data_IF_371687290943
#
_entry.id   IF_371687290943
#
_cell.length_a   1.000
_cell.length_b   1.000
_cell.length_c   1.000
_cell.angle_alpha   90.00
_cell.angle_beta   90.00
_cell.angle_gamma   90.00
#
_symmetry.space_group_name_H-M   'P 1'
#
loop_
_entity.id
_entity.type
_entity.pdbx_description
1 polymer ?
#
# COMPACT_ATOMS: atom_id res chain seq x y z
N UNK A 1 12.42 -28.54 11.54
CA UNK A 1 13.54 -29.02 11.35
C UNK A 1 14.12 -28.19 10.75
N UNK A 2 15.36 -27.89 10.65
CA UNK A 2 16.17 -27.33 9.62
C UNK A 2 16.88 -27.78 8.24
N UNK A 3 16.60 -26.90 7.55
CA UNK A 3 16.93 -27.07 5.62
C UNK A 3 18.33 -26.63 5.28
N UNK A 4 19.46 -27.41 5.36
CA UNK A 4 20.83 -26.65 4.50
C UNK A 4 20.45 -27.33 3.31
N UNK A 5 21.29 -25.93 2.29
CA UNK A 5 21.81 -26.39 1.35
C UNK A 5 22.70 -27.10 1.57
N UNK A 6 23.00 -28.27 0.41
CA UNK A 6 24.16 -28.84 0.54
C UNK A 6 25.67 -28.55 -0.13
N UNK A 7 25.54 -27.78 -1.16
CA UNK A 7 26.07 -27.09 -1.55
C UNK A 7 27.08 -25.71 -1.10
N UNK A 8 26.15 -24.95 -0.26
CA UNK A 8 26.63 -23.29 0.31
C UNK A 8 26.64 -24.02 2.00
N UNK A 9 26.44 -25.15 2.31
CA UNK A 9 26.06 -25.04 3.92
C UNK A 9 25.72 -23.88 4.89
N UNK A 10 24.52 -22.77 3.79
CA UNK A 10 23.80 -22.27 4.62
C UNK A 10 22.22 -23.13 5.02
N UNK A 11 21.78 -22.32 6.49
CA UNK A 11 20.45 -22.61 6.62
C UNK A 11 19.40 -21.78 5.11
N UNK A 12 18.68 -22.71 4.43
CA UNK A 12 18.06 -22.00 3.66
C UNK A 12 16.22 -21.68 3.42
N UNK A 13 16.44 -22.27 5.69
CA UNK A 13 14.66 -22.88 6.08
C UNK A 13 14.92 -23.49 7.57
N UNK A 14 14.27 -22.80 8.76
CA UNK A 14 13.79 -23.78 9.60
C UNK A 14 12.33 -23.83 9.94
N UNK A 15 11.58 -24.87 10.54
CA UNK A 15 10.45 -25.00 10.91
C UNK A 15 9.91 -26.00 11.99
N UNK A 16 8.76 -25.91 12.51
CA UNK A 16 8.17 -27.22 13.46
C UNK A 16 7.10 -28.10 12.79
N UNK A 17 7.66 -29.10 12.32
CA UNK A 17 6.26 -29.93 12.03
C UNK A 17 5.08 -30.62 12.97
N UNK A 18 3.94 -29.91 12.95
CA UNK A 18 3.33 -30.10 13.68
C UNK A 18 1.98 -31.04 13.32
N UNK A 19 2.88 -32.38 12.33
CA UNK A 19 1.36 -33.15 11.88
C UNK A 19 2.02 -34.28 11.26
N UNK A 20 1.36 -35.22 10.56
CA UNK A 20 2.02 -36.27 9.16
C UNK A 20 2.14 -34.59 7.96
N UNK A 21 3.52 -34.71 7.59
CA UNK A 21 3.78 -34.37 6.32
C UNK A 21 3.61 -35.20 5.21
N UNK A 22 2.82 -35.58 3.50
CA UNK A 22 2.83 -35.77 2.71
C UNK A 22 4.17 -35.56 1.75
N UNK A 23 4.79 -36.67 1.48
CA UNK A 23 5.76 -36.53 0.58
C UNK A 23 6.14 -35.51 -0.26
N UNK A 24 7.08 -34.76 -0.59
CA UNK A 24 6.87 -34.34 -1.37
C UNK A 24 6.29 -34.51 -2.92
N UNK A 25 6.80 -36.22 -3.40
CA UNK A 25 6.39 -36.98 -3.97
C UNK A 25 4.87 -36.65 -4.47
N UNK A 26 4.28 -36.71 -3.19
CA UNK A 26 3.13 -36.96 -3.27
C UNK A 26 2.05 -36.02 -3.28
N UNK A 27 2.41 -34.87 -3.18
CA UNK A 27 2.42 -33.47 -3.17
C UNK A 27 2.42 -32.93 -4.91
N UNK A 28 3.39 -33.64 -5.57
CA UNK A 28 3.59 -33.35 -6.96
C UNK A 28 2.49 -34.21 -7.55
N UNK A 29 2.57 -35.43 -7.09
CA UNK A 29 1.46 -36.29 -8.20
C UNK A 29 0.02 -36.35 -8.04
N UNK A 30 -0.14 -34.92 -7.18
CA UNK A 30 -1.47 -34.77 -6.83
C UNK A 30 -1.97 -33.95 -7.96
N UNK A 31 -0.85 -33.17 -8.86
CA UNK A 31 -1.49 -31.41 -9.50
C UNK A 31 -1.56 -32.27 -11.10
N UNK A 32 -0.82 -33.63 -11.45
CA UNK A 32 -0.54 -34.00 -12.50
C UNK A 32 -1.68 -34.91 -13.17
N UNK A 33 -3.26 -35.01 -12.39
CA UNK A 33 -4.06 -35.69 -13.13
C UNK A 33 -5.37 -35.18 -13.83
N UNK A 34 -4.69 -33.83 -14.37
CA UNK A 34 -5.85 -33.25 -15.09
C UNK A 34 -5.19 -32.43 -16.66
N UNK A 35 -5.12 -33.37 -17.58
CA UNK A 35 -4.84 -32.94 -18.60
C UNK A 35 -6.39 -33.90 -19.45
N UNK A 36 -7.14 -33.12 -19.90
CA UNK A 36 -8.30 -32.61 -21.27
C UNK A 36 -8.29 -31.78 -21.59
N UNK A 37 -8.36 -31.99 -23.27
CA UNK A 37 -8.52 -30.80 -24.17
C UNK A 37 -9.55 -30.23 -24.36
N UNK A 38 -10.25 -28.91 -24.59
CA UNK A 38 -10.90 -28.81 -25.22
C UNK A 38 -10.55 -26.78 -25.42
N UNK A 39 -10.11 -26.52 -26.12
CA UNK A 39 -10.25 -24.61 -26.41
C UNK A 39 -11.49 -23.92 -26.62
N UNK A 40 -11.85 -23.72 -25.11
CA UNK A 40 -13.05 -22.35 -24.65
C UNK A 40 -11.71 -21.01 -24.46
N UNK A 41 -12.89 -19.55 -24.71
CA UNK A 41 -11.96 -18.59 -24.54
C UNK A 41 -11.64 -18.80 -23.11
N UNK A 42 -10.75 -18.78 -22.82
CA UNK A 42 -10.00 -18.93 -21.32
C UNK A 42 -10.62 -17.67 -20.52
N UNK A 43 -11.87 -18.09 -19.43
CA UNK A 43 -12.15 -17.74 -18.31
C UNK A 43 -10.71 -18.25 -17.25
N UNK A 44 -9.94 -17.10 -16.97
CA UNK A 44 -8.89 -17.34 -16.01
C UNK A 44 -9.75 -17.71 -14.63
N UNK A 45 -10.21 -18.81 -14.37
CA UNK A 45 -10.44 -18.74 -12.92
C UNK A 45 -9.33 -19.20 -12.34
N UNK A 46 -9.46 -17.60 -11.18
CA UNK A 46 -8.00 -17.33 -10.34
C UNK A 46 -8.20 -18.58 -9.41
N UNK A 47 -7.38 -19.54 -9.29
CA UNK A 47 -7.35 -20.29 -8.22
C UNK A 47 -6.86 -19.75 -6.99
N UNK A 48 -7.79 -20.74 -6.01
CA UNK A 48 -7.37 -20.17 -4.79
C UNK A 48 -5.99 -20.26 -4.47
N UNK A 49 -5.01 -18.71 -3.66
CA UNK A 49 -4.01 -19.61 -2.99
C UNK A 49 -4.05 -20.44 -2.40
N UNK A 50 -2.46 -20.89 -2.21
CA UNK A 50 -2.22 -21.98 -1.24
C UNK A 50 -2.10 -21.82 -0.44
N UNK A 51 -1.86 -20.33 0.20
CA UNK A 51 -2.19 -19.72 1.55
C UNK A 51 -3.10 -18.76 1.75
N UNK A 52 -4.33 -18.34 2.16
CA UNK A 52 -4.96 -17.13 2.12
C UNK A 52 -5.08 -16.53 3.06
N UNK A 53 -4.98 -15.30 2.85
CA UNK A 53 -4.68 -13.77 3.75
C UNK A 53 -5.21 -14.13 5.47
N UNK A 54 -6.19 -14.85 5.23
CA UNK A 54 -6.46 -15.48 6.89
C UNK A 54 -5.39 -16.07 7.72
N UNK A 55 -4.88 -16.80 7.23
CA UNK A 55 -3.90 -17.70 7.58
C UNK A 55 -2.64 -16.75 7.85
N UNK A 56 -2.14 -16.13 6.72
CA UNK A 56 -0.94 -14.95 7.38
C UNK A 56 -1.85 -13.47 8.10
N UNK A 57 -2.51 -13.20 8.49
CA UNK A 57 -3.25 -12.40 9.59
C UNK A 57 -2.79 -13.54 11.22
N UNK A 58 -3.32 -14.56 11.09
CA UNK A 58 -2.89 -15.51 12.31
C UNK A 58 -1.69 -15.86 12.66
N UNK A 59 -0.93 -16.15 11.56
CA UNK A 59 0.44 -16.33 11.80
C UNK A 59 1.19 -14.51 12.02
N UNK A 60 1.26 -13.65 11.43
CA UNK A 60 1.33 -12.46 11.77
C UNK A 60 1.08 -11.98 13.16
N UNK A 61 -0.13 -12.60 13.40
CA UNK A 61 -0.85 -11.42 14.88
C UNK A 61 -1.29 -10.22 14.71
N UNK A 62 -1.61 -9.30 13.33
CA UNK A 62 -2.53 -8.76 13.07
C UNK A 62 -3.19 -8.74 11.79
N UNK A 63 -4.06 -7.98 11.78
CA UNK A 63 -5.03 -7.65 10.35
C UNK A 63 -4.40 -7.16 9.04
N UNK A 64 -4.95 -7.39 7.95
CA UNK A 64 -4.41 -6.77 7.06
C UNK A 64 -5.32 -5.86 7.05
N UNK A 65 -3.92 -4.53 6.25
CA UNK A 65 -5.26 -3.24 5.98
C UNK A 65 -4.38 -2.27 4.70
N UNK A 66 -5.13 -1.35 4.38
CA UNK A 66 -4.52 -0.72 3.18
C UNK A 66 -4.70 0.58 3.80
N UNK A 67 -3.68 1.72 4.37
CA UNK A 67 -3.68 2.86 4.49
C UNK A 67 -3.06 4.04 3.40
N UNK A 68 -4.21 4.21 2.95
CA UNK A 68 -4.00 5.56 1.81
C UNK A 68 -3.98 6.96 2.11
N UNK A 69 -2.60 7.27 2.01
CA UNK A 69 -2.44 9.08 2.75
C UNK A 69 -2.72 9.82 1.42
N UNK A 70 -3.57 10.44 1.58
CA UNK A 70 -3.98 11.74 0.58
C UNK A 70 -3.66 13.05 0.85
N UNK A 71 -2.96 14.15 0.07
CA UNK A 71 -3.27 15.57 0.32
C UNK A 71 -2.21 16.06 -0.85
N UNK A 72 -1.87 17.08 -0.39
CA UNK A 72 -0.74 18.14 -1.40
C UNK A 72 0.19 17.32 -0.93
N UNK A 73 1.49 18.33 -2.45
CA UNK A 73 2.79 17.74 -2.76
C UNK A 73 3.18 18.88 -1.17
N UNK A 74 4.25 18.41 -0.10
CA UNK A 74 5.30 18.78 0.32
C UNK A 74 3.66 18.59 1.94
N UNK A 75 2.90 18.35 2.26
CA UNK A 75 1.99 18.11 3.30
C UNK A 75 2.35 17.05 4.23
N UNK A 76 3.52 16.56 4.19
CA UNK A 76 4.35 15.68 4.95
C UNK A 76 3.85 13.77 4.64
N UNK A 77 2.92 13.63 3.63
CA UNK A 77 2.70 12.27 3.81
C UNK A 77 3.71 11.16 3.87
N UNK A 78 4.52 11.48 3.18
CA UNK A 78 5.67 10.40 2.86
C UNK A 78 6.70 10.23 4.86
N UNK A 79 6.56 11.21 5.33
CA UNK A 79 7.28 11.29 6.30
C UNK A 79 6.78 10.86 7.85
N UNK A 80 5.20 11.22 7.56
CA UNK A 80 4.62 10.44 8.45
C UNK A 80 4.70 8.73 8.35
N UNK A 81 4.00 8.75 6.88
CA UNK A 81 3.77 7.12 6.71
C UNK A 81 5.42 6.51 6.80
N UNK A 82 6.56 6.79 6.51
CA UNK A 82 8.05 6.05 7.10
C UNK A 82 7.67 6.10 8.35
N UNK A 83 7.65 7.18 9.34
CA UNK A 83 7.78 7.07 10.47
C UNK A 83 6.79 5.90 11.61
N UNK A 84 5.35 5.91 10.87
CA UNK A 84 4.64 5.13 11.08
C UNK A 84 4.69 3.16 10.48
N UNK A 85 5.71 3.60 9.39
CA UNK A 85 5.96 2.06 9.25
C UNK A 85 7.31 1.72 10.00
N UNK A 86 7.75 2.33 10.25
CA UNK A 86 9.38 2.52 11.58
C UNK A 86 8.57 1.58 13.30
N UNK A 87 7.70 2.39 13.46
CA UNK A 87 7.05 2.28 14.42
C UNK A 87 6.06 0.52 14.29
N UNK A 88 5.37 0.50 13.59
CA UNK A 88 5.02 -0.92 12.98
C UNK A 88 5.55 -2.09 13.08
N UNK A 89 6.86 -2.02 11.93
CA UNK A 89 7.89 -3.11 11.82
C UNK A 89 8.59 -2.87 13.19
N UNK A 90 8.70 -2.13 13.89
CA UNK A 90 9.32 -2.42 15.48
C UNK A 90 8.67 -3.53 16.45
N UNK A 91 7.18 -3.60 15.89
CA UNK A 91 6.01 -3.99 17.27
C UNK A 91 6.23 -5.15 15.99
N UNK A 92 6.59 -5.84 15.17
CA UNK A 92 6.48 -6.86 14.28
C UNK A 92 5.33 -7.21 13.24
N UNK A 93 4.68 -5.97 13.12
CA UNK A 93 3.52 -5.54 11.83
C UNK A 93 4.11 -5.62 10.89
N UNK A 94 3.83 -7.10 9.54
CA UNK A 94 4.55 -6.92 8.07
C UNK A 94 3.47 -5.94 7.77
N UNK A 95 4.58 -4.77 6.85
CA UNK A 95 4.59 -3.73 6.24
C UNK A 95 4.82 -3.75 5.14
N UNK A 96 4.23 -3.05 3.91
CA UNK A 96 4.28 -2.53 2.70
C UNK A 96 4.40 -0.97 2.54
N UNK A 97 5.41 -0.53 2.38
CA UNK A 97 5.65 1.33 1.66
C UNK A 97 5.53 0.95 0.70
N UNK A 98 4.63 1.91 -0.34
CA UNK A 98 4.49 2.32 -1.30
C UNK A 98 4.50 3.51 -1.74
N UNK A 99 5.32 3.86 -2.05
CA UNK A 99 5.86 5.22 -2.34
C UNK A 99 5.81 6.01 -3.77
N UNK A 100 5.01 6.92 -3.78
CA UNK A 100 4.94 7.70 -5.12
C UNK A 100 6.27 7.40 -5.79
N UNK A 101 7.76 7.90 -5.61
CA UNK A 101 8.42 8.17 -6.11
C UNK A 101 9.04 6.71 -6.84
N UNK A 102 9.27 5.88 -5.43
CA UNK A 102 9.92 4.33 -6.38
C UNK A 102 8.87 3.87 -7.23
N UNK A 103 7.50 4.07 -7.18
CA UNK A 103 6.64 3.54 -8.13
C UNK A 103 6.52 4.14 -9.70
N UNK A 104 7.05 5.39 -9.36
CA UNK A 104 7.09 6.22 -10.51
C UNK A 104 8.01 6.15 -11.74
N UNK A 105 9.34 5.69 -11.11
CA UNK A 105 10.76 5.76 -11.37
C UNK A 105 10.53 3.44 -12.14
N UNK A 106 9.62 2.98 -11.37
CA UNK A 106 9.17 1.62 -12.18
C UNK A 106 8.25 1.14 -12.70
N UNK A 107 7.05 1.20 -11.85
CA UNK A 107 5.75 0.48 -12.31
C UNK A 107 5.40 1.70 -13.43
N UNK A 108 5.34 2.79 -12.99
CA UNK A 108 4.68 3.37 -13.31
C UNK A 108 5.48 4.84 -14.46
N UNK A 109 6.95 4.06 -14.86
CA UNK A 109 7.76 5.02 -15.79
C UNK A 109 7.23 5.78 -16.64
N UNK A 110 6.43 4.76 -17.50
CA UNK A 110 5.51 5.36 -18.84
C UNK A 110 4.82 6.21 -18.72
N UNK A 111 4.15 6.79 -17.60
CA UNK A 111 2.77 7.49 -17.59
C UNK A 111 3.66 9.02 -17.07
N UNK A 112 2.62 10.01 -18.17
CA UNK A 112 2.91 11.63 -17.86
C UNK A 112 2.52 12.17 -16.65
N UNK A 113 2.94 13.40 -15.65
CA UNK A 113 2.37 14.20 -15.06
C UNK A 113 1.60 15.30 -15.23
N UNK A 114 1.45 15.55 -16.65
CA UNK A 114 0.84 16.63 -17.27
C UNK A 114 -0.51 16.55 -17.86
N UNK A 115 -0.78 14.20 -18.25
CA UNK A 115 -2.25 14.09 -18.79
C UNK A 115 -2.85 13.97 -17.61
N UNK A 116 -4.28 13.81 -17.46
CA UNK A 116 -5.51 13.47 -16.60
C UNK A 116 -5.69 12.12 -16.51
N UNK A 117 -5.23 11.36 -17.90
CA UNK A 117 -5.83 10.10 -18.08
C UNK A 117 -4.25 8.99 -17.40
N UNK A 118 -3.47 9.65 -17.06
CA UNK A 118 -1.86 9.13 -16.87
C UNK A 118 -2.27 8.83 -15.12
N UNK A 119 -2.68 10.31 -14.64
CA UNK A 119 -2.95 10.45 -13.37
C UNK A 119 -3.45 9.17 -13.04
N UNK A 120 -4.98 9.31 -13.39
CA UNK A 120 -5.76 8.20 -13.42
C UNK A 120 -5.62 6.52 -13.10
N UNK A 121 -4.65 6.59 -14.16
CA UNK A 121 -3.86 4.86 -14.39
C UNK A 121 -2.67 5.12 -13.24
N UNK A 122 -2.25 5.80 -13.11
CA UNK A 122 -0.80 5.64 -11.89
C UNK A 122 -1.61 5.25 -11.11
N UNK A 123 -2.60 5.81 -10.17
CA UNK A 123 -3.51 5.49 -9.40
C UNK A 123 -4.11 4.07 -9.38
N UNK A 124 -4.72 3.89 -10.41
CA UNK A 124 -5.33 2.49 -10.87
C UNK A 124 -4.39 1.47 -10.63
N UNK A 125 -3.33 1.41 -11.11
CA UNK A 125 -2.01 0.70 -11.13
C UNK A 125 -1.39 0.67 -9.50
N UNK A 126 -1.21 1.52 -8.57
CA UNK A 126 -1.43 1.83 -7.37
C UNK A 126 -1.98 0.79 -6.36
N UNK A 127 -3.49 0.99 -6.66
CA UNK A 127 -4.23 0.09 -6.14
C UNK A 127 -4.07 -1.02 -6.25
N UNK A 128 -4.19 -1.46 -7.43
CA UNK A 128 -3.98 -3.11 -7.89
C UNK A 128 -2.82 -3.52 -6.85
N UNK A 129 -1.80 -3.00 -6.77
CA UNK A 129 -0.69 -3.16 -6.05
C UNK A 129 -0.46 -3.13 -4.70
N UNK A 130 -1.48 -2.55 -4.58
CA UNK A 130 -1.87 -2.07 -2.82
C UNK A 130 -2.54 -3.38 -2.64
N UNK A 131 -3.23 -3.98 -3.78
CA UNK A 131 -4.19 -5.30 -3.32
C UNK A 131 -3.57 -6.52 -3.43
N UNK A 132 -2.45 -6.77 -4.37
CA UNK A 132 -2.30 -7.80 -4.16
C UNK A 132 -1.19 -7.82 -2.40
N UNK A 133 -0.42 -6.54 -2.15
CA UNK A 133 0.26 -6.94 -0.80
C UNK A 133 -0.48 -6.82 0.13
N UNK A 134 -2.00 -6.47 0.45
CA UNK A 134 -2.90 -6.31 1.20
C UNK A 134 -3.10 -8.27 1.01
N UNK A 135 -3.21 -8.77 0.49
CA UNK A 135 -4.01 -10.17 0.21
C UNK A 135 -2.79 -11.10 0.50
N UNK A 136 -1.37 -10.66 0.78
CA UNK A 136 -0.56 -11.26 1.02
C UNK A 136 -0.04 -11.09 2.52
N UNK A 137 -1.29 -10.36 3.25
CA UNK A 137 -0.91 -10.47 4.88
C UNK A 137 -0.15 -8.82 5.59
N UNK A 138 0.02 -7.92 4.50
CA UNK A 138 1.11 -6.64 5.00
C UNK A 138 -0.36 -5.43 5.25
N UNK A 139 0.29 -4.96 6.32
CA UNK A 139 -0.46 -3.54 6.12
C UNK A 139 0.26 -2.62 5.24
N UNK A 140 -0.56 -2.04 4.30
CA UNK A 140 0.06 -1.50 3.27
C UNK A 140 0.18 0.50 3.58
N UNK A 141 0.80 0.99 3.23
CA UNK A 141 0.88 2.37 3.56
C UNK A 141 1.35 2.98 2.03
N UNK A 142 0.21 3.98 1.54
CA UNK A 142 0.31 4.13 0.21
C UNK A 142 0.46 5.70 0.37
N UNK A 143 1.14 6.44 -0.43
CA UNK A 143 1.56 8.17 0.02
C UNK A 143 1.45 8.49 -1.86
N UNK A 144 0.34 9.07 -1.77
CA UNK A 144 0.33 9.68 -3.10
C UNK A 144 -0.94 10.67 -2.79
N UNK A 145 -0.62 12.14 -3.87
CA UNK A 145 -1.19 12.95 -4.13
C UNK A 145 -2.94 12.14 -3.89
N UNK A 146 -3.26 12.01 -5.10
CA UNK A 146 -4.63 11.27 -5.61
C UNK A 146 -5.53 12.55 -5.30
N UNK A 147 -5.54 13.09 -6.01
CA UNK A 147 -6.48 14.57 -6.23
C UNK A 147 -7.42 14.56 -6.35
N UNK A 148 -8.27 13.71 -6.89
CA UNK A 148 -9.57 13.34 -7.21
C UNK A 148 -10.27 12.14 -6.36
N UNK A 149 -11.80 13.00 -5.78
CA UNK A 149 -12.21 11.81 -4.89
C UNK A 149 -12.38 10.41 -5.77
N UNK A 150 -13.31 10.18 -6.92
CA UNK A 150 -13.19 9.30 -7.86
C UNK A 150 -11.88 8.16 -7.87
N UNK A 151 -10.64 8.78 -7.77
CA UNK A 151 -9.99 7.72 -7.80
C UNK A 151 -9.33 7.01 -6.98
N UNK A 152 -9.50 7.72 -5.53
CA UNK A 152 -9.43 7.37 -4.31
C UNK A 152 -10.62 6.66 -3.91
N UNK A 153 -12.06 6.92 -4.49
CA UNK A 153 -13.33 5.44 -4.25
C UNK A 153 -12.66 4.40 -4.73
N UNK A 154 -12.37 4.40 -6.02
CA UNK A 154 -11.78 3.54 -7.09
C UNK A 154 -10.49 2.35 -6.57
N UNK A 155 -9.98 2.88 -5.65
CA UNK A 155 -9.07 1.80 -5.04
C UNK A 155 -9.53 1.18 -3.70
N UNK A 156 -10.56 1.98 -3.16
CA UNK A 156 -11.18 2.22 -1.68
C UNK A 156 -12.20 0.56 -2.04
N UNK A 157 -12.66 0.61 -3.20
CA UNK A 157 -13.64 -0.46 -3.83
C UNK A 157 -12.87 -1.58 -4.17
N UNK A 158 -11.49 -1.91 -4.55
CA UNK A 158 -10.39 -2.65 -4.14
C UNK A 158 -10.80 -3.70 -2.99
N UNK A 159 -10.60 -3.00 -1.77
CA UNK A 159 -10.16 -3.28 -0.76
C UNK A 159 -11.21 -3.32 0.04
N UNK A 160 -11.63 -4.88 0.58
CA UNK A 160 -13.18 -5.00 2.06
C UNK A 160 -13.39 -3.95 3.11
N UNK A 161 -14.47 -3.90 3.03
CA UNK A 161 -14.92 -2.81 3.99
C UNK A 161 -14.22 -2.92 5.36
N UNK A 162 -14.12 -1.96 5.89
CA UNK A 162 -13.21 -1.76 7.04
C UNK A 162 -11.80 -1.88 7.42
N UNK A 163 -10.94 -2.58 5.84
CA UNK A 163 -9.97 -2.64 5.47
C UNK A 163 -9.27 -1.72 5.17
N UNK A 164 -9.85 -0.64 4.45
CA UNK A 164 -8.85 0.62 3.76
C UNK A 164 -9.51 1.77 4.17
N UNK A 165 -8.21 2.65 4.75
CA UNK A 165 -8.45 3.78 6.16
C UNK A 165 -7.80 5.06 4.91
N UNK A 166 -8.54 5.73 4.33
CA UNK A 166 -8.54 6.99 3.91
C UNK A 166 -7.98 8.35 4.96
N UNK A 167 -6.51 8.62 4.83
CA UNK A 167 -5.99 9.48 5.88
C UNK A 167 -5.64 10.63 5.14
N UNK A 168 -6.54 12.00 5.36
CA UNK A 168 -6.25 12.97 4.99
C UNK A 168 -4.97 14.01 5.50
N UNK A 169 -4.22 14.14 5.03
CA UNK A 169 -2.82 14.46 5.66
C UNK A 169 -2.86 16.40 5.16
N UNK A 170 -3.64 16.79 6.27
CA UNK A 170 -4.15 18.50 6.11
C UNK A 170 -2.63 19.42 6.12
N UNK A 171 -2.43 20.36 5.12
CA UNK A 171 -1.53 21.33 5.39
C UNK A 171 -1.83 22.44 4.09
N UNK A 172 -1.72 23.34 4.56
CA UNK A 172 -2.36 24.11 3.72
C UNK A 172 -1.49 24.74 2.77
N UNK A 173 -2.23 25.54 1.53
CA UNK A 173 -1.74 25.60 0.11
C UNK A 173 -0.21 26.34 0.35
N UNK A 174 -0.07 27.06 1.09
CA UNK A 174 0.95 28.15 1.41
C UNK A 174 2.06 27.49 2.24
N UNK A 175 1.63 26.71 3.12
CA UNK A 175 2.66 25.77 3.81
C UNK A 175 3.58 24.88 3.22
N UNK A 176 2.93 24.45 2.05
CA UNK A 176 3.59 23.62 1.37
C UNK A 176 4.30 23.96 0.29
N UNK A 177 4.02 24.95 -0.13
CA UNK A 177 4.94 26.50 -1.05
C UNK A 177 6.19 26.53 -0.27
N UNK A 178 5.70 26.80 1.03
CA UNK A 178 7.24 27.52 1.84
C UNK A 178 7.69 26.18 2.13
N UNK A 179 7.31 25.00 2.00
CA UNK A 179 8.39 23.72 2.22
C UNK A 179 8.86 23.22 0.91
N UNK A 180 8.22 23.33 0.18
CA UNK A 180 8.56 23.17 -1.25
C UNK A 180 9.92 22.39 -1.24
N UNK A 181 9.70 21.18 -0.61
CA UNK A 181 11.61 19.95 -0.49
C UNK A 181 12.21 19.88 -1.78
N UNK A 182 11.26 19.59 -2.96
CA UNK A 182 11.77 19.21 -4.16
C UNK A 182 11.91 20.32 -5.35
N UNK A 183 11.38 21.71 -5.22
CA UNK A 183 11.32 22.62 -5.82
C UNK A 183 10.48 22.72 -6.67
N UNK A 184 8.90 21.51 -6.47
CA UNK A 184 8.57 21.40 -7.84
C UNK A 184 7.38 22.90 -8.03
N UNK A 185 6.64 23.40 -6.72
CA UNK A 185 5.73 24.24 -6.77
C UNK A 185 6.34 25.37 -6.94
N UNK A 186 8.07 25.98 -7.16
CA UNK A 186 8.40 26.90 -7.88
C UNK A 186 8.19 26.15 -9.55
N UNK A 187 8.64 24.96 -10.00
CA UNK A 187 8.52 25.08 -11.33
C UNK A 187 7.28 25.05 -11.89
N UNK A 188 6.26 24.70 -11.06
CA UNK A 188 4.79 25.14 -11.34
C UNK A 188 4.10 26.69 -11.26
N UNK A 189 4.89 26.94 -10.78
CA UNK A 189 4.42 28.72 -10.76
C UNK A 189 5.34 29.43 -11.77
N UNK A 190 6.44 29.01 -12.32
CA UNK A 190 7.59 29.27 -13.46
C UNK A 190 6.80 29.05 -14.81
N UNK A 191 5.89 28.19 -15.06
CA UNK A 191 5.26 27.62 -15.94
C UNK A 191 5.68 26.34 -16.32
N UNK A 192 6.83 25.85 -15.76
CA UNK A 192 7.56 23.95 -16.18
C UNK A 192 6.79 23.27 -15.95
N UNK A 193 5.77 22.90 -14.92
CA UNK A 193 4.96 22.19 -14.84
C UNK A 193 3.52 22.98 -15.49
N UNK A 194 2.85 22.39 -16.10
CA UNK A 194 1.33 22.73 -16.87
C UNK A 194 0.50 22.32 -16.02
N UNK A 195 0.31 21.36 -15.25
CA UNK A 195 -1.07 20.58 -14.57
C UNK A 195 -0.06 20.26 -13.29
N UNK A 196 0.06 20.93 -12.39
CA UNK A 196 0.51 21.01 -11.01
C UNK A 196 -0.78 20.88 -10.18
N UNK A 197 -1.26 20.00 -8.71
CA UNK A 197 -2.11 19.76 -8.18
C UNK A 197 -2.07 21.12 -7.36
N UNK A 198 -2.68 22.26 -6.52
CA UNK A 198 -3.41 23.12 -5.69
C UNK A 198 -2.21 23.94 -6.83
N UNK A 199 -1.87 24.37 -7.77
CA UNK A 199 -1.75 25.67 -8.35
C UNK A 199 -2.67 25.88 -9.27
N UNK A 200 -2.45 25.19 -10.51
CA UNK A 200 -3.68 24.80 -12.23
C UNK A 200 -4.22 23.82 -11.99
N UNK A 201 -3.68 22.29 -11.34
CA UNK A 201 -4.67 21.97 -11.17
C UNK A 201 -5.49 21.31 -9.81
N UNK A 202 -6.97 20.69 -9.81
CA UNK A 202 -7.47 20.66 -8.57
C UNK A 202 -7.37 19.91 -7.30
N UNK A 203 -7.23 20.21 -6.26
CA UNK A 203 -7.56 18.99 -5.22
C UNK A 203 -8.78 19.05 -4.51
N UNK A 204 -9.35 17.84 -5.02
CA UNK A 204 -10.25 17.62 -4.16
C UNK A 204 -10.60 16.92 -2.59
N UNK A 205 -10.59 17.71 -1.82
CA UNK A 205 -10.41 17.25 0.17
C UNK A 205 -11.27 16.17 0.46
N UNK A 206 -11.06 14.73 0.58
CA UNK A 206 -11.88 14.15 1.38
C UNK A 206 -13.10 14.64 1.81
N UNK A 207 -14.14 13.53 1.40
CA UNK A 207 -15.39 14.69 2.26
C UNK A 207 -15.76 13.91 3.60
N UNK A 208 -15.26 12.56 3.71
CA UNK A 208 -15.19 11.78 4.47
C UNK A 208 -14.07 11.01 5.20
N UNK A 209 -13.04 11.38 5.47
CA UNK A 209 -11.73 10.36 5.62
C UNK A 209 -12.00 9.94 7.28
N UNK A 210 -11.02 8.54 7.14
CA UNK A 210 -11.24 7.92 8.44
C UNK A 210 -10.20 8.83 9.59
N UNK A 211 -9.04 9.35 9.37
CA UNK A 211 -8.59 10.37 10.24
C UNK A 211 -7.83 11.58 9.02
N UNK A 212 -7.32 12.64 10.19
CA UNK A 212 -6.77 13.76 9.40
C UNK A 212 -6.02 14.30 10.46
N UNK A 213 -4.92 14.16 9.89
CA UNK A 213 -3.53 14.88 10.54
C UNK A 213 -3.58 16.16 10.18
N UNK A 214 -3.52 16.76 11.09
CA UNK A 214 -2.93 18.37 10.66
C UNK A 214 -1.01 18.06 11.07
N UNK A 215 -0.66 18.48 9.48
CA UNK A 215 1.37 18.61 9.93
C UNK A 215 1.65 19.89 9.69
N UNK A 216 0.67 20.98 10.25
CA UNK A 216 0.95 22.39 10.39
C UNK A 216 0.91 22.94 11.50
N UNK A 217 0.04 22.29 12.35
CA UNK A 217 -0.29 22.83 13.46
C UNK A 217 0.09 21.72 15.12
N UNK A 218 0.08 20.38 13.93
CA UNK A 218 0.24 19.29 14.90
C UNK A 218 1.34 18.42 15.19
N UNK A 219 2.09 17.97 15.93
CA UNK A 219 3.58 17.77 16.03
C UNK A 219 3.39 16.18 15.19
N UNK A 220 4.60 16.14 14.37
CA UNK A 220 4.83 14.41 14.12
C UNK A 220 4.43 13.48 15.13
N UNK A 221 4.50 13.35 16.15
CA UNK A 221 4.76 12.49 17.27
C UNK A 221 3.32 12.36 17.73
N UNK A 222 2.50 13.44 17.58
CA UNK A 222 1.01 13.07 18.22
C UNK A 222 0.24 12.57 16.72
N UNK A 223 0.58 13.38 15.76
CA UNK A 223 -0.06 12.73 14.29
C UNK A 223 0.12 11.12 14.29
N UNK A 224 1.43 10.71 14.75
CA UNK A 224 1.47 8.73 14.90
C UNK A 224 0.79 8.67 16.16
N UNK A 225 0.81 8.98 17.32
CA UNK A 225 -0.37 8.88 18.55
C UNK A 225 -2.01 8.40 17.86
N UNK A 226 -2.24 9.37 16.73
CA UNK A 226 -3.01 9.29 16.71
C UNK A 226 -3.65 7.93 15.61
N UNK A 227 -2.77 8.05 14.66
CA UNK A 227 -2.44 6.68 13.92
C UNK A 227 -2.79 5.30 14.32
N UNK A 228 -2.03 5.61 15.71
CA UNK A 228 -1.70 4.10 16.58
C UNK A 228 -2.93 3.99 16.89
N UNK A 229 -3.69 5.19 17.94
CA UNK A 229 -4.80 4.61 18.48
C UNK A 229 -6.21 4.36 17.24
N UNK A 230 -5.87 4.51 16.14
CA UNK A 230 -7.28 4.52 15.25
C UNK A 230 -6.90 2.98 14.71
N UNK A 231 -5.48 2.88 14.39
CA UNK A 231 -5.76 1.18 14.07
C UNK A 231 -6.23 0.30 15.32
N UNK A 232 -5.36 0.82 16.54
CA UNK A 232 -5.73 -0.12 17.70
C UNK A 232 -7.60 -0.23 17.60
N UNK A 233 -8.00 0.97 17.85
CA UNK A 233 -9.56 1.20 17.72
C UNK A 233 -10.12 0.10 16.89
N UNK A 234 -9.72 0.33 15.33
CA UNK A 234 -10.50 -1.01 14.40
C UNK A 234 -9.89 -2.21 14.62
N UNK A 235 -8.75 -2.68 15.16
CA UNK A 235 -8.68 -4.04 15.95
C UNK A 235 -7.33 -4.69 14.60
N UNK A 236 -6.91 -3.88 13.87
CA UNK A 236 -5.81 -3.74 12.82
C UNK A 236 -4.20 -4.34 13.59
N UNK A 237 -4.21 -3.75 14.46
CA UNK A 237 -2.81 -3.91 15.43
C UNK A 237 -3.36 -4.34 16.57
N UNK A 238 -2.92 -4.89 17.62
CA UNK A 238 -3.14 -5.62 19.15
C UNK A 238 -2.62 -4.03 19.82
N UNK A 239 -3.93 -3.92 21.22
CA UNK A 239 -3.53 -3.22 21.79
C UNK A 239 -2.34 -2.89 22.91
#
# INVERSE_FOLDING_TARGET
>A
FIIIDPDTNFTVGAGMIRGAVRSIEETIHAEETVKGEEELPVKVEMERPAIVRLEREERYKHKTAVIWFTGLSGSGKSIIAKSLERLLFATGIHTALLDWDKLRHGLCKDLSFSEDEDRIENIRRVGEVASVFYEHGSVVLCTFISPLRCQRDQVKALIPEGRFFEVFVRCSLQTCIQRDPRGLYKKAIDGEIPQFTGINAPYEEPLNPDIILDTEHISIEDNLKAMLSLLKSKGIIRK
#
